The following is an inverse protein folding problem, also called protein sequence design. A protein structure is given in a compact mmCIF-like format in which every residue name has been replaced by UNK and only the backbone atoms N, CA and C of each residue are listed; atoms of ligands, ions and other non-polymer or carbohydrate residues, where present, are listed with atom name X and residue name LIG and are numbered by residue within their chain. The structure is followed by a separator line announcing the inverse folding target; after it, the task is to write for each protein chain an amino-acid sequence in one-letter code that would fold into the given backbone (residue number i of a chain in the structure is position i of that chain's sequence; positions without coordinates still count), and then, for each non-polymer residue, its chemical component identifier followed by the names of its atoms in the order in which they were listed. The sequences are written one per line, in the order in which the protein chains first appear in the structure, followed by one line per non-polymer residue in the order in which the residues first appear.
data_IF_841040599017
#
_entry.id   IF_841040599017
#
_cell.length_a   1.000
_cell.length_b   1.000
_cell.length_c   1.000
_cell.angle_alpha   90.00
_cell.angle_beta   90.00
_cell.angle_gamma   90.00
#
_symmetry.space_group_name_H-M   'P 1'
#
loop_
_entity.id
_entity.type
_entity.pdbx_description
1 polymer ?
#
# COMPACT_ATOMS: atom_id res chain seq x y z
N UNK A 1 22.74 -10.87 -18.70
CA UNK A 1 21.91 -9.90 -18.55
C UNK A 1 20.84 -10.23 -17.61
N UNK A 2 21.03 -8.86 -16.60
CA UNK A 2 20.09 -9.42 -15.59
C UNK A 2 18.35 -8.73 -15.83
N UNK A 3 17.51 -9.66 -15.41
CA UNK A 3 16.17 -9.94 -15.35
C UNK A 3 15.25 -8.05 -15.33
N UNK A 4 14.79 -7.72 -16.13
CA UNK A 4 14.02 -6.50 -16.08
C UNK A 4 13.37 -6.51 -14.31
N UNK A 5 13.48 -5.30 -13.61
CA UNK A 5 13.08 -5.27 -12.49
C UNK A 5 11.98 -4.71 -12.47
N UNK A 6 10.57 -4.96 -11.43
CA UNK A 6 9.21 -4.33 -11.71
C UNK A 6 8.95 -3.38 -12.00
N UNK A 7 9.62 -1.88 -11.52
CA UNK A 7 9.29 -0.97 -11.83
C UNK A 7 9.62 -0.83 -14.06
N UNK A 8 10.93 -1.44 -13.91
CA UNK A 8 11.34 -1.71 -15.30
C UNK A 8 9.53 -1.95 -16.31
N UNK A 9 9.05 -2.60 -16.22
CA UNK A 9 7.76 -3.95 -16.49
C UNK A 9 6.76 -2.87 -16.62
N UNK A 10 7.18 -1.93 -15.14
CA UNK A 10 5.84 -1.00 -15.35
C UNK A 10 6.20 0.17 -16.05
N UNK A 11 6.84 0.88 -16.24
CA UNK A 11 7.27 1.38 -17.42
C UNK A 11 7.19 0.74 -18.82
N UNK A 12 7.66 0.20 -19.17
CA UNK A 12 7.47 -0.57 -20.42
C UNK A 12 5.95 -0.82 -20.60
N UNK A 13 5.35 -1.24 -20.02
CA UNK A 13 4.05 -1.33 -19.72
C UNK A 13 3.18 -0.26 -20.19
N UNK A 14 3.34 0.40 -19.70
CA UNK A 14 2.25 2.04 -19.23
C UNK A 14 1.44 2.07 -18.75
N UNK A 15 1.54 0.96 -17.42
CA UNK A 15 0.55 0.75 -16.54
C UNK A 15 1.18 0.69 -15.31
N UNK A 16 0.40 0.93 -14.17
CA UNK A 16 0.54 0.18 -12.72
C UNK A 16 -0.06 -1.24 -12.21
N UNK A 17 0.01 -1.67 -13.31
CA UNK A 17 -0.75 -2.97 -13.06
C UNK A 17 -0.16 -4.24 -14.37
N UNK A 18 1.02 -4.95 -13.96
CA UNK A 18 1.43 -6.07 -14.95
C UNK A 18 1.13 -7.67 -14.42
N UNK A 19 1.34 -8.03 -15.10
CA UNK A 19 2.07 -9.82 -14.73
C UNK A 19 3.08 -10.19 -15.13
N UNK A 20 3.34 -10.84 -13.79
CA UNK A 20 4.98 -11.48 -14.17
C UNK A 20 4.85 -12.59 -13.58
N UNK A 21 5.45 -13.75 -14.05
CA UNK A 21 5.80 -14.63 -13.43
C UNK A 21 4.38 -15.59 -12.79
N UNK A 22 3.30 -14.78 -13.54
CA UNK A 22 1.92 -16.00 -13.37
C UNK A 22 1.45 -15.26 -12.03
N UNK A 23 1.80 -14.58 -11.36
CA UNK A 23 1.34 -13.15 -10.69
C UNK A 23 0.31 -11.85 -11.39
N UNK A 24 -0.56 -11.37 -11.27
CA UNK A 24 -1.05 -10.04 -11.11
C UNK A 24 -0.02 -9.07 -10.06
N UNK A 25 0.66 -8.08 -10.56
CA UNK A 25 0.95 -7.20 -9.49
C UNK A 25 0.96 -5.80 -9.85
N UNK A 26 0.75 -4.74 -8.76
CA UNK A 26 0.57 -3.97 -8.77
C UNK A 26 0.84 -3.01 -8.05
N UNK A 27 1.53 -2.01 -8.24
CA UNK A 27 2.54 -0.52 -8.44
C UNK A 27 1.39 0.33 -7.08
N UNK A 28 0.21 0.47 -7.38
CA UNK A 28 -0.92 0.96 -6.65
C UNK A 28 -2.24 -0.09 -6.49
N UNK A 29 -2.75 -0.01 -5.20
CA UNK A 29 -3.87 -0.53 -5.07
C UNK A 29 -5.24 0.52 -5.10
N UNK A 30 -6.31 -0.04 -5.84
CA UNK A 30 -7.45 1.14 -5.66
C UNK A 30 -8.55 0.93 -5.25
N UNK A 31 -8.82 1.32 -4.05
CA UNK A 31 -9.54 0.74 -3.29
C UNK A 31 -10.91 1.90 -3.10
N UNK A 32 -12.18 1.24 -3.39
CA UNK A 32 -13.42 2.23 -3.30
C UNK A 32 -13.75 2.57 -1.97
N UNK A 33 -14.12 4.07 -1.68
CA UNK A 33 -14.58 4.76 -0.03
C UNK A 33 -15.13 5.55 -0.63
N UNK A 34 -16.08 6.13 0.55
CA UNK A 34 -16.87 7.47 0.39
C UNK A 34 -16.87 8.23 1.82
N UNK A 35 -17.20 9.54 1.80
CA UNK A 35 -17.40 9.85 2.77
C UNK A 35 -18.04 9.32 3.99
N UNK A 36 -17.18 9.18 4.79
CA UNK A 36 -17.57 8.73 6.22
C UNK A 36 -17.23 7.03 6.30
N UNK A 37 -16.43 6.46 5.59
CA UNK A 37 -15.95 5.56 5.26
C UNK A 37 -15.14 5.46 6.43
N UNK A 38 -15.25 4.03 7.19
CA UNK A 38 -14.45 3.56 8.24
C UNK A 38 -13.29 2.67 7.55
N UNK A 39 -11.85 2.91 7.38
CA UNK A 39 -11.09 2.17 6.42
C UNK A 39 -10.35 1.46 7.49
N UNK A 40 -10.15 0.42 8.24
CA UNK A 40 -9.12 -0.65 8.95
C UNK A 40 -8.03 -1.27 8.25
N UNK A 41 -6.67 -0.76 8.90
CA UNK A 41 -5.45 -1.57 8.03
C UNK A 41 -4.96 -2.13 9.39
N UNK A 42 -4.54 -3.16 9.11
CA UNK A 42 -4.30 -4.34 9.89
C UNK A 42 -2.87 -4.96 9.32
N UNK A 43 -1.68 -4.69 10.36
CA UNK A 43 -0.34 -4.53 9.82
C UNK A 43 -0.24 -6.60 10.29
N UNK A 44 -0.06 -7.60 9.57
CA UNK A 44 -0.38 -8.84 9.67
C UNK A 44 1.24 -9.36 9.72
N UNK A 45 2.04 -8.73 9.45
CA UNK A 45 3.52 -9.27 9.05
C UNK A 45 4.58 -7.84 8.23
N UNK A 46 5.52 -7.52 9.07
CA UNK A 46 7.15 -7.16 8.65
C UNK A 46 8.10 -8.00 8.26
N UNK A 47 8.37 -9.05 7.48
CA UNK A 47 9.49 -9.92 7.33
C UNK A 47 11.01 -9.05 6.16
N UNK A 48 11.33 -8.01 6.12
CA UNK A 48 12.65 -6.85 5.49
C UNK A 48 12.92 -6.51 7.35
N UNK A 49 14.43 -6.51 6.31
CA UNK A 49 15.47 -5.52 7.73
C UNK A 49 15.17 -4.05 7.50
N UNK A 50 14.72 -3.77 6.26
CA UNK A 50 14.23 -2.48 6.11
C UNK A 50 12.81 -1.83 6.63
N UNK A 51 12.70 -0.53 7.32
CA UNK A 51 11.52 -0.17 7.88
C UNK A 51 10.89 -0.23 6.62
N UNK A 52 9.75 -0.79 6.82
CA UNK A 52 8.34 -0.68 5.95
C UNK A 52 7.22 0.09 6.22
N UNK A 53 6.36 0.65 5.72
CA UNK A 53 5.53 1.44 5.74
C UNK A 53 4.37 1.08 4.35
N UNK A 54 2.95 1.12 4.70
CA UNK A 54 1.80 1.05 3.97
C UNK A 54 1.52 2.77 4.13
N UNK A 55 1.46 3.40 2.83
CA UNK A 55 1.59 4.85 2.44
C UNK A 55 -0.63 4.65 1.79
N UNK A 56 -1.28 5.84 2.47
CA UNK A 56 -2.21 5.94 1.87
C UNK A 56 -2.77 7.41 1.28
N UNK A 57 -3.71 7.11 -0.01
CA UNK A 57 -3.80 8.88 -0.07
C UNK A 57 -5.15 8.68 -0.88
N UNK A 58 -6.00 9.88 -0.95
CA UNK A 58 -7.19 10.37 -1.21
C UNK A 58 -7.03 10.93 -2.54
N UNK A 59 -8.02 10.92 -3.56
CA UNK A 59 -8.19 11.53 -4.59
C UNK A 59 -8.66 13.02 -4.27
N UNK A 60 -9.94 13.16 -3.25
CA UNK A 60 -10.06 14.26 -2.25
C UNK A 60 -10.65 13.80 -0.76
N UNK A 61 -10.23 14.98 -0.60
CA UNK A 61 -10.85 15.29 0.80
C UNK A 61 -9.54 14.43 1.78
N UNK A 62 -9.90 14.18 3.23
CA UNK A 62 -8.65 14.30 4.17
C UNK A 62 -8.82 12.69 4.92
N UNK A 63 -8.25 12.15 5.42
CA UNK A 63 -8.21 11.16 6.70
C UNK A 63 -8.23 11.39 7.60
N UNK A 64 -9.02 11.01 8.77
CA UNK A 64 -8.72 11.03 10.73
C UNK A 64 -8.18 10.01 10.95
N UNK A 65 -7.02 10.56 11.19
CA UNK A 65 -6.27 8.61 12.22
C UNK A 65 -5.43 9.77 13.74
N UNK A 66 -5.91 9.11 14.62
CA UNK A 66 -4.79 9.14 15.58
C UNK A 66 -4.31 10.79 15.97
N UNK A 67 -5.64 11.51 15.69
CA UNK A 67 -5.08 13.33 15.95
C UNK A 67 -4.34 13.77 14.63
N UNK A 68 -3.87 12.98 13.44
CA UNK A 68 -3.51 13.28 12.33
C UNK A 68 -4.94 13.77 11.45
N UNK A 69 -4.97 14.70 10.84
CA UNK A 69 -5.37 15.11 9.62
C UNK A 69 -4.92 15.42 8.33
N UNK A 70 -5.16 14.53 7.20
CA UNK A 70 -4.56 15.25 5.99
C UNK A 70 -5.15 14.01 4.55
N UNK A 71 -4.36 14.80 3.39
CA UNK A 71 -5.28 13.54 2.28
C UNK A 71 -4.13 12.59 2.08
N UNK A 72 -3.43 12.62 2.52
CA UNK A 72 -1.74 11.48 2.91
C UNK A 72 -1.72 11.30 4.16
N UNK A 73 -1.18 9.51 3.99
CA UNK A 73 -0.79 9.20 5.62
C UNK A 73 0.36 8.15 5.48
N UNK A 74 1.17 7.74 6.06
CA UNK A 74 2.41 6.74 5.88
C UNK A 74 2.07 6.21 7.20
N UNK A 75 1.62 4.90 7.18
CA UNK A 75 1.33 3.95 8.42
C UNK A 75 3.07 3.09 8.59
N UNK A 76 4.25 3.45 8.89
CA UNK A 76 5.35 3.39 9.09
C UNK A 76 5.71 1.58 10.43
N UNK A 77 6.58 0.55 9.87
CA UNK A 77 6.32 -0.72 10.54
C UNK A 77 6.92 0.22 12.39
N UNK A 78 7.37 0.72 12.47
CA UNK A 78 8.04 1.42 13.67
C UNK A 78 7.67 2.00 14.73
N UNK A 79 6.42 3.02 14.24
CA UNK A 79 5.62 4.15 14.18
C UNK A 79 4.20 4.12 14.66
N UNK A 80 4.19 3.08 13.82
CA UNK A 80 2.38 3.27 14.03
C UNK A 80 2.09 2.09 14.35
N UNK A 81 0.93 2.06 15.38
CA UNK A 81 0.24 0.49 15.65
C UNK A 81 0.10 -0.46 14.53
N UNK A 82 0.03 -2.17 15.46
CA UNK A 82 -0.25 -2.80 13.90
C UNK A 82 -2.04 -2.69 13.20
N UNK A 83 -2.58 -2.14 14.37
CA UNK A 83 -4.22 -1.93 13.75
C UNK A 83 -4.31 -0.85 13.74
N UNK A 84 -4.51 0.48 12.62
CA UNK A 84 -5.21 1.52 12.18
C UNK A 84 -6.17 1.93 12.00
N UNK A 85 -7.24 2.73 12.70
CA UNK A 85 -8.09 3.07 12.20
C UNK A 85 -8.55 4.41 11.70
N UNK A 86 -8.76 4.19 10.00
CA UNK A 86 -8.84 5.92 9.36
C UNK A 86 -10.36 6.48 8.87
N UNK A 87 -10.74 7.05 9.66
CA UNK A 87 -12.13 7.42 8.97
C UNK A 87 -11.73 8.74 8.15
N UNK A 88 -12.48 8.47 6.34
CA UNK A 88 -12.74 9.18 5.33
C UNK A 88 -13.63 10.52 5.95
N UNK A 89 -12.99 11.43 5.32
CA UNK A 89 -13.70 12.92 5.43
C UNK A 89 -13.52 13.79 4.09
N UNK A 90 -14.98 14.00 3.49
CA UNK A 90 -15.18 14.75 2.31
C UNK A 90 -15.72 14.20 1.37
N UNK A 91 -16.73 14.65 0.75
CA UNK A 91 -17.93 14.38 0.04
C UNK A 91 -17.70 13.56 -1.52
N UNK A 92 -16.29 14.75 -2.00
CA UNK A 92 -15.73 14.08 -2.86
C UNK A 92 -14.59 12.56 -3.11
N UNK A 93 -14.32 12.51 -1.92
CA UNK A 93 -13.96 10.99 -1.89
C UNK A 93 -14.50 9.71 -2.19
N UNK A 94 -13.87 9.65 -3.23
CA UNK A 94 -14.52 8.03 -3.92
C UNK A 94 -13.20 7.17 -3.89
N UNK A 95 -11.98 7.25 -3.67
CA UNK A 95 -11.12 6.07 -3.94
C UNK A 95 -9.89 6.74 -2.81
N UNK A 96 -9.48 5.53 -2.59
CA UNK A 96 -8.49 5.50 -1.56
C UNK A 96 -6.90 4.61 -2.61
N UNK A 97 -5.79 5.00 -2.87
CA UNK A 97 -4.75 4.92 -3.40
C UNK A 97 -4.10 4.39 -2.14
N UNK A 98 -3.50 3.37 -2.50
CA UNK A 98 -2.50 2.43 -1.12
C UNK A 98 -1.47 1.69 -2.04
N UNK A 99 -0.22 1.81 -1.37
CA UNK A 99 1.18 1.61 -1.97
C UNK A 99 2.51 1.41 -0.61
N UNK A 100 3.21 0.29 -0.83
CA UNK A 100 4.18 0.12 -0.34
C UNK A 100 5.70 0.95 -0.18
N UNK A 101 5.77 1.50 1.08
CA UNK A 101 7.24 1.82 0.59
C UNK A 101 8.19 1.33 1.83
N UNK A 102 9.66 2.22 1.62
CA UNK A 102 10.32 1.82 2.70
C UNK A 102 11.41 2.31 2.74
N UNK A 103 12.36 2.53 4.12
CA UNK A 103 13.19 3.56 4.50
C UNK A 103 14.82 3.12 3.82
N UNK A 104 15.16 3.52 3.11
CA UNK A 104 16.68 3.59 2.37
C UNK A 104 17.57 4.68 2.73
N UNK A 105 18.06 4.02 4.04
CA UNK A 105 19.38 5.23 4.36
C UNK A 105 18.52 6.10 5.03
N UNK A 106 17.10 6.34 5.41
CA UNK A 106 16.21 7.54 6.35
C UNK A 106 15.20 8.34 5.00
N UNK A 107 15.29 8.22 4.25
CA UNK A 107 14.91 8.49 2.71
C UNK A 107 13.23 7.31 2.26
N UNK A 108 12.36 8.41 2.39
CA UNK A 108 10.91 7.57 1.90
C UNK A 108 11.15 7.16 0.76
N UNK A 109 11.33 5.85 0.32
CA UNK A 109 11.25 5.37 -1.21
C UNK A 109 9.95 4.42 -1.31
N UNK A 110 9.70 4.77 -2.58
CA UNK A 110 8.28 3.79 -3.60
C UNK A 110 8.43 3.59 -4.56
N UNK A 111 8.32 2.58 -5.30
CA UNK A 111 7.88 2.51 -6.82
C UNK A 111 8.91 1.78 -7.75
N UNK A 112 10.30 1.78 -7.00
CA UNK A 112 12.00 1.75 -8.05
C UNK A 112 11.43 -0.06 -7.64
N UNK A 113 12.56 -0.57 -8.52
CA UNK A 113 13.24 -1.65 -8.60
C UNK A 113 12.18 -2.83 -8.46
N UNK A 114 11.96 -3.62 -7.51
CA UNK A 114 11.17 -4.70 -7.48
C UNK A 114 9.87 -4.14 -6.80
N UNK A 115 9.92 -3.25 -6.71
CA UNK A 115 8.19 -2.85 -5.38
C UNK A 115 7.07 -3.47 -6.38
N UNK A 116 6.63 -3.91 -5.93
CA UNK A 116 5.00 -4.19 -5.66
C UNK A 116 3.95 -5.24 -5.36
N UNK A 117 3.04 -5.09 -5.36
CA UNK A 117 1.65 -5.70 -4.42
C UNK A 117 1.21 -6.75 -5.08
N UNK A 118 1.12 -7.87 -4.50
CA UNK A 118 0.31 -9.01 -4.75
C UNK A 118 -1.22 -8.86 -4.09
N UNK A 119 -2.58 -8.94 -4.50
CA UNK A 119 -3.67 -8.88 -3.46
C UNK A 119 -4.23 -10.08 -3.82
N UNK A 120 -4.97 -10.52 -2.32
CA UNK A 120 -6.01 -11.51 -2.39
C UNK A 120 -6.94 -10.77 -1.30
N UNK A 121 -8.44 -10.99 -2.03
CA UNK A 121 -9.61 -10.97 -1.04
C UNK A 121 -9.92 -11.85 -0.04
N UNK A 122 -10.37 -11.41 0.87
CA UNK A 122 -10.68 -12.52 1.89
C UNK A 122 -12.13 -11.89 2.32
N UNK A 123 -13.06 -12.56 3.25
CA UNK A 123 -14.68 -12.20 3.74
C UNK A 123 -14.16 -10.95 4.22
N UNK A 124 -12.58 -10.42 4.95
CA UNK A 124 -12.69 -9.74 6.30
C UNK A 124 -11.98 -8.30 5.39
N UNK A 125 -11.37 -8.34 3.88
CA UNK A 125 -10.85 -7.16 3.48
C UNK A 125 -10.06 -8.03 2.06
N UNK A 126 -9.42 -6.79 1.97
CA UNK A 126 -8.32 -7.01 0.91
C UNK A 126 -6.91 -7.08 1.71
N UNK A 127 -6.13 -8.19 1.59
CA UNK A 127 -4.78 -8.64 1.56
C UNK A 127 -4.00 -8.02 0.69
N UNK A 128 -3.35 -6.92 1.47
CA UNK A 128 -2.19 -6.25 0.17
C UNK A 128 -0.70 -6.77 0.88
N UNK A 129 0.03 -7.98 -0.31
CA UNK A 129 1.66 -8.40 0.06
C UNK A 129 2.78 -8.06 -0.87
N UNK A 130 2.91 -7.08 -0.05
CA UNK A 130 4.56 -6.02 -0.37
C UNK A 130 5.81 -6.85 -0.90
N UNK A 131 6.16 -6.45 -1.66
CA UNK A 131 7.54 -6.35 -1.88
C UNK A 131 8.80 -4.63 -1.92
N UNK A 132 9.46 -4.69 -1.06
CA UNK A 132 10.12 -3.45 -1.88
C UNK A 132 11.26 -4.00 -2.74
N UNK A 133 11.78 -2.69 -3.06
CA UNK A 133 12.89 -2.30 -4.18
C UNK A 133 13.92 -3.51 -4.59
N UNK A 134 14.35 -3.86 -3.30
CA UNK A 134 15.91 -4.22 -3.44
C UNK A 134 16.44 -5.86 -4.04
N UNK A 135 15.12 -6.73 -3.35
CA UNK A 135 15.41 -8.05 -3.30
C UNK A 135 14.91 -8.32 -4.78
N UNK A 136 14.85 -9.90 -5.04
CA UNK A 136 13.87 -10.96 -5.72
C UNK A 136 12.44 -10.74 -4.55
N UNK A 137 11.62 -10.19 -5.70
CA UNK A 137 10.31 -9.94 -4.99
C UNK A 137 9.78 -10.92 -4.44
N UNK A 138 9.72 -11.46 -3.41
CA UNK A 138 8.93 -12.26 -2.29
C UNK A 138 7.44 -11.91 -2.06
N UNK A 139 6.95 -10.52 -2.04
CA UNK A 139 5.66 -10.34 -1.62
C UNK A 139 5.59 -10.41 0.19
N UNK A 140 6.89 -10.83 0.79
CA UNK A 140 7.00 -10.78 2.37
C UNK A 140 7.02 -9.57 3.58
N UNK A 141 7.27 -9.09 2.35
CA UNK A 141 8.70 -7.46 3.31
C UNK A 141 7.71 -6.49 4.33
N UNK A 142 6.10 -6.80 3.74
CA UNK A 142 5.47 -6.42 4.31
C UNK A 142 4.01 -7.01 3.91
N UNK A 143 2.90 -7.23 5.02
CA UNK A 143 2.14 -7.53 4.80
C UNK A 143 0.92 -6.80 5.40
N UNK A 144 -0.07 -6.34 4.81
CA UNK A 144 -1.33 -5.80 5.82
C UNK A 144 -2.91 -6.37 5.22
N UNK A 145 -3.75 -6.10 5.92
CA UNK A 145 -5.11 -6.52 6.02
C UNK A 145 -5.43 -4.86 5.60
N UNK A 146 -6.95 -4.73 4.78
CA UNK A 146 -7.46 -3.32 5.25
C UNK A 146 -9.01 -3.75 4.65
N UNK A 147 -9.94 -3.52 5.02
CA UNK A 147 -11.16 -3.35 5.01
C UNK A 147 -11.80 -2.11 5.62
N UNK A 148 -12.89 -1.82 4.88
CA UNK A 148 -13.65 -0.87 4.83
C UNK A 148 -15.53 -1.04 4.83
N UNK A 149 -15.46 -0.52 5.90
CA UNK A 149 -16.67 -0.27 6.70
C UNK A 149 -17.56 0.99 6.11
N UNK A 150 -18.88 0.66 5.25
CA UNK A 150 -19.37 2.05 4.97
C UNK A 150 -20.27 2.74 6.53
N UNK A 151 -20.21 3.97 6.72
CA UNK A 151 -21.16 4.57 7.63
C UNK A 151 -22.72 4.28 7.72
#
# INVERSE_FOLDING_TARGET
MNSPTLSELFEDSNSDTITHRGKIIRAIVRIPVRDGSLVVVNRLSVASPRLQAVKLALNSGVMDINGYRGPEVALWGHNSPETSEIRIRGVGATLLEVWNAWSMGGVDTSWIGNAGIVTKSTSEGEILQCSDGLDIPSFTDLVVQISITPE
#
